data_IF_621539148446
#
_entry.id   IF_621539148446
#
_cell.length_a   1.000
_cell.length_b   1.000
_cell.length_c   1.000
_cell.angle_alpha   90.00
_cell.angle_beta   90.00
_cell.angle_gamma   90.00
#
_symmetry.space_group_name_H-M   'P 1'
#
loop_
_entity.id
_entity.type
_entity.pdbx_description
1 polymer ?
#
# COMPACT_ATOMS: atom_id res chain seq x y z
N UNK A 1 34.07 2.12 10.81
CA UNK A 1 35.01 2.91 11.39
C UNK A 1 35.73 1.89 11.93
N UNK A 2 36.41 1.46 11.89
CA UNK A 2 37.54 -0.07 11.86
C UNK A 2 38.07 0.32 13.93
N UNK A 3 38.60 1.88 13.45
CA UNK A 3 39.14 2.52 14.59
C UNK A 3 38.25 3.21 16.06
N UNK A 4 36.94 2.79 15.72
CA UNK A 4 36.26 3.49 16.36
C UNK A 4 35.96 2.25 17.29
N UNK A 5 35.25 1.03 16.65
CA UNK A 5 34.97 -0.10 17.06
C UNK A 5 36.52 -0.47 18.04
N UNK A 6 37.76 -0.70 17.55
CA UNK A 6 38.97 -0.98 18.51
C UNK A 6 38.87 -0.06 19.75
N UNK A 7 38.97 1.20 19.58
CA UNK A 7 38.42 2.07 20.94
C UNK A 7 37.55 1.19 21.64
N UNK A 8 36.08 1.48 21.22
CA UNK A 8 35.20 0.60 21.95
C UNK A 8 35.94 -1.04 22.50
N UNK A 9 36.20 -1.78 22.12
CA UNK A 9 36.62 -3.03 22.74
C UNK A 9 37.39 -2.85 23.90
N UNK A 10 38.51 -1.78 23.53
CA UNK A 10 39.70 -1.63 24.65
C UNK A 10 38.80 -0.91 25.43
N UNK A 11 38.18 0.14 25.32
CA UNK A 11 37.51 0.38 26.63
C UNK A 11 36.87 -0.60 27.50
N UNK A 12 35.74 -1.40 26.97
CA UNK A 12 35.03 -2.50 27.66
C UNK A 12 35.79 -3.31 28.44
N UNK A 13 36.88 -3.84 27.75
CA UNK A 13 37.95 -4.71 28.39
C UNK A 13 38.72 -4.14 29.86
N UNK A 14 38.86 -2.93 29.80
CA UNK A 14 39.55 -2.27 30.48
C UNK A 14 38.62 -1.39 32.22
N UNK A 15 37.46 -1.42 31.44
CA UNK A 15 36.81 -1.03 32.24
C UNK A 15 36.42 -1.93 33.61
N UNK A 16 35.93 -2.90 33.67
CA UNK A 16 35.46 -3.88 34.38
C UNK A 16 36.87 -4.43 34.93
N UNK A 17 38.11 -4.47 35.09
CA UNK A 17 39.54 -4.58 35.47
C UNK A 17 39.77 -3.53 36.68
N UNK A 18 39.58 -2.06 36.32
CA UNK A 18 39.43 -1.33 36.57
C UNK A 18 38.87 -0.79 37.75
N UNK A 19 37.21 -1.27 37.71
CA UNK A 19 36.31 -0.91 38.45
C UNK A 19 36.68 -1.78 39.49
N UNK A 20 37.33 -3.22 39.36
CA UNK A 20 37.53 -4.03 39.93
C UNK A 20 38.73 -3.65 41.23
N UNK A 21 39.63 -3.25 40.59
CA UNK A 21 40.63 -2.28 41.45
C UNK A 21 40.60 -1.67 42.08
N UNK A 22 40.16 -0.66 41.72
CA UNK A 22 39.33 0.14 42.82
C UNK A 22 38.71 -0.45 43.70
N UNK A 23 37.48 -1.37 43.89
CA UNK A 23 36.71 -2.17 45.10
C UNK A 23 37.62 -2.71 45.93
N UNK A 24 38.13 -3.56 45.35
CA UNK A 24 39.88 -4.09 46.08
C UNK A 24 40.61 -3.19 46.81
N UNK A 25 40.88 -1.81 46.27
CA UNK A 25 41.59 -0.44 46.93
C UNK A 25 40.72 -0.02 48.14
N UNK A 26 39.49 0.10 47.70
CA UNK A 26 38.79 0.52 48.98
C UNK A 26 38.61 -0.56 49.76
N UNK A 27 38.55 -1.99 50.11
CA UNK A 27 38.46 -2.78 50.55
C UNK A 27 39.91 -2.78 51.47
N UNK A 28 40.75 -2.59 51.02
CA UNK A 28 42.30 -2.23 51.61
C UNK A 28 42.37 -1.35 52.94
N UNK A 29 41.84 -0.32 52.19
CA UNK A 29 41.50 1.26 52.97
C UNK A 29 40.74 0.97 53.97
N UNK A 30 39.79 0.04 54.17
CA UNK A 30 38.77 0.02 55.48
C UNK A 30 38.72 -0.90 56.20
N UNK A 31 39.94 -1.53 56.12
CA UNK A 31 40.67 -3.02 57.27
C UNK A 31 39.65 -4.17 56.75
N UNK A 32 38.94 -4.26 55.85
CA UNK A 32 37.73 -5.37 55.51
C UNK A 32 38.53 -6.33 55.13
N UNK A 33 38.55 -7.82 55.32
CA UNK A 33 39.26 -8.83 55.21
C UNK A 33 38.33 -9.57 53.65
N UNK A 34 39.62 -9.42 52.71
CA UNK A 34 39.76 -9.50 51.37
C UNK A 34 39.95 -11.25 51.47
N UNK A 35 38.72 -11.78 51.18
CA UNK A 35 38.18 -13.38 50.99
C UNK A 35 37.99 -13.44 49.65
N UNK A 36 38.77 -14.32 48.98
CA UNK A 36 38.99 -14.72 48.07
C UNK A 36 37.43 -15.01 47.34
N UNK A 37 36.28 -15.09 47.63
CA UNK A 37 34.90 -15.29 47.46
C UNK A 37 34.10 -14.18 47.29
N UNK A 38 34.76 -13.36 47.98
CA UNK A 38 34.11 -11.65 47.98
C UNK A 38 34.97 -11.15 46.36
N UNK A 39 36.05 -11.20 46.35
CA UNK A 39 36.70 -11.01 44.88
C UNK A 39 36.23 -11.89 43.87
N UNK A 40 35.55 -12.94 43.85
CA UNK A 40 35.00 -13.62 42.46
C UNK A 40 33.57 -13.23 43.15
N UNK A 41 32.64 -12.68 43.74
CA UNK A 41 31.37 -12.24 43.97
C UNK A 41 31.58 -10.67 42.67
N UNK A 42 32.28 -9.79 43.09
CA UNK A 42 32.45 -8.51 42.64
C UNK A 42 33.23 -8.64 41.06
N UNK A 43 33.77 -9.76 40.83
CA UNK A 43 34.36 -9.53 39.67
C UNK A 43 33.38 -10.43 38.32
N UNK A 44 32.35 -10.85 38.87
CA UNK A 44 31.34 -11.76 38.28
C UNK A 44 29.93 -10.62 38.06
N UNK A 45 29.78 -10.10 38.92
CA UNK A 45 28.86 -8.92 39.36
C UNK A 45 29.40 -7.59 38.34
N UNK A 46 30.67 -6.99 38.01
CA UNK A 46 31.16 -5.89 37.63
C UNK A 46 31.02 -6.78 35.53
N UNK A 47 31.30 -7.90 35.81
CA UNK A 47 31.37 -8.55 34.42
C UNK A 47 29.96 -7.97 33.68
N UNK A 48 28.69 -8.82 34.40
CA UNK A 48 27.06 -8.95 34.07
C UNK A 48 27.05 -7.46 34.25
N UNK A 49 27.35 -6.66 35.04
CA UNK A 49 26.83 -5.18 34.58
C UNK A 49 27.62 -4.63 33.50
N UNK A 50 28.44 -4.80 32.97
CA UNK A 50 29.32 -4.13 32.06
C UNK A 50 28.59 -4.88 31.15
N UNK A 51 28.20 -6.00 30.80
CA UNK A 51 28.07 -6.23 29.26
C UNK A 51 25.73 -5.99 29.51
N UNK A 52 25.66 -5.71 30.33
CA UNK A 52 23.66 -5.18 30.48
C UNK A 52 24.23 -3.68 30.17
N UNK A 53 25.70 -2.86 30.94
CA UNK A 53 25.02 -1.66 30.18
C UNK A 53 26.15 -0.73 29.01
N UNK A 54 26.96 -2.03 29.07
CA UNK A 54 27.39 -1.03 27.57
C UNK A 54 26.97 -1.86 25.95
N UNK A 55 26.43 -3.51 26.41
CA UNK A 55 25.75 -3.91 25.18
C UNK A 55 24.56 -3.57 25.04
N UNK A 56 23.85 -4.09 26.23
CA UNK A 56 22.45 -3.96 25.85
C UNK A 56 21.84 -2.55 25.82
N UNK A 57 22.19 -1.99 26.96
CA UNK A 57 21.42 -0.17 27.39
C UNK A 57 21.75 -0.07 26.13
N UNK A 58 23.35 0.66 25.95
CA UNK A 58 23.53 1.63 24.88
C UNK A 58 22.72 1.00 23.34
N UNK A 59 22.42 -0.14 22.63
CA UNK A 59 21.87 -0.49 21.76
C UNK A 59 20.25 -0.60 21.86
N UNK A 60 19.65 -0.77 23.07
CA UNK A 60 18.55 -0.27 23.19
C UNK A 60 18.22 1.12 23.07
N UNK A 61 18.78 1.97 23.79
CA UNK A 61 18.71 3.86 23.08
C UNK A 61 18.60 3.58 21.61
N UNK A 62 19.72 2.86 20.80
CA UNK A 62 19.67 3.30 19.69
C UNK A 62 18.37 2.37 19.08
N UNK A 63 17.94 1.24 19.11
CA UNK A 63 16.63 0.82 18.75
C UNK A 63 15.55 1.83 18.88
N UNK A 64 15.37 2.48 20.25
CA UNK A 64 14.20 3.55 20.49
C UNK A 64 14.19 4.50 19.91
N UNK A 65 15.46 4.90 19.68
CA UNK A 65 15.23 6.03 18.62
C UNK A 65 15.22 5.92 16.65
N UNK A 66 15.35 4.43 16.46
CA UNK A 66 15.01 4.08 15.12
C UNK A 66 13.71 4.07 15.07
N UNK A 67 12.70 3.62 16.20
CA UNK A 67 10.97 3.25 17.02
C UNK A 67 10.51 4.17 16.65
N UNK A 68 11.34 5.52 17.18
CA UNK A 68 10.64 6.96 17.22
C UNK A 68 10.23 7.52 15.82
N UNK A 69 11.86 7.26 14.65
CA UNK A 69 11.26 7.43 13.54
C UNK A 69 10.62 6.93 12.89
N UNK A 70 10.58 5.37 13.26
CA UNK A 70 9.32 4.53 12.09
C UNK A 70 7.80 4.96 12.52
N UNK A 71 7.18 5.37 13.98
CA UNK A 71 6.17 5.56 14.30
C UNK A 71 5.64 7.46 13.83
N UNK A 72 6.97 8.26 14.10
CA UNK A 72 6.41 9.28 13.02
C UNK A 72 6.13 9.12 11.91
N UNK A 73 7.11 8.60 11.05
CA UNK A 73 6.51 8.00 9.68
C UNK A 73 5.04 7.47 9.84
N UNK A 74 4.86 6.50 10.29
CA UNK A 74 3.83 5.70 10.03
C UNK A 74 2.32 6.78 10.62
N UNK A 75 2.88 7.75 11.15
CA UNK A 75 2.36 9.34 12.18
C UNK A 75 1.19 10.01 10.75
N UNK A 76 2.90 10.37 10.01
CA UNK A 76 2.55 10.97 8.80
C UNK A 76 2.17 10.52 7.74
N UNK A 77 2.12 9.58 7.44
CA UNK A 77 1.68 8.29 6.37
C UNK A 77 -0.08 8.62 6.86
N UNK A 78 -0.35 7.89 7.69
CA UNK A 78 -2.09 7.86 8.72
C UNK A 78 -2.29 9.24 8.79
N UNK A 79 -1.65 10.53 8.62
CA UNK A 79 -2.49 11.66 8.65
C UNK A 79 -2.97 11.87 7.43
N UNK A 80 -2.45 11.95 6.32
CA UNK A 80 -2.78 12.03 4.91
C UNK A 80 -4.02 12.45 5.01
N UNK A 81 -4.82 13.36 3.80
CA UNK A 81 -6.06 13.45 4.01
C UNK A 81 -6.59 12.37 2.75
N UNK A 82 -7.52 11.91 3.50
CA UNK A 82 -8.21 10.78 1.75
C UNK A 82 -8.66 11.22 0.94
N UNK A 83 -8.46 10.33 -0.27
CA UNK A 83 -9.52 10.94 -1.41
C UNK A 83 -10.91 10.97 -1.39
N UNK A 84 -11.51 12.08 -1.24
CA UNK A 84 -12.54 11.57 -1.20
C UNK A 84 -13.67 11.57 -2.36
N UNK A 85 -14.29 10.58 -3.57
CA UNK A 85 -14.41 10.96 -4.46
C UNK A 85 -15.67 11.64 -4.56
N UNK A 86 -15.66 12.56 -5.31
CA UNK A 86 -16.83 13.42 -6.06
C UNK A 86 -18.28 12.76 -5.71
N UNK A 87 -18.85 12.92 -4.23
CA UNK A 87 -20.25 12.61 -4.27
C UNK A 87 -20.90 12.62 -4.99
N UNK A 88 -20.72 11.70 -5.85
CA UNK A 88 -22.04 11.33 -7.18
C UNK A 88 -23.51 11.40 -6.41
N UNK A 89 -24.15 12.49 -6.67
CA UNK A 89 -25.42 12.93 -6.00
C UNK A 89 -26.22 11.29 -6.55
N UNK A 90 -26.15 10.28 -6.16
CA UNK A 90 -27.06 9.45 -5.82
C UNK A 90 -28.05 9.81 -4.85
N UNK A 91 -29.07 10.77 -5.77
CA UNK A 91 -30.19 11.64 -5.09
C UNK A 91 -31.01 10.31 -5.08
N UNK A 92 -30.93 9.12 -4.04
CA UNK A 92 -32.07 8.66 -4.01
C UNK A 92 -33.24 8.67 -3.31
N UNK A 93 -33.08 10.33 -3.55
CA UNK A 93 -34.54 10.77 -2.97
C UNK A 93 -35.53 11.26 -4.43
N UNK A 94 -36.34 10.13 -4.14
CA UNK A 94 -37.09 10.17 -5.19
C UNK A 94 -37.91 11.76 -5.73
N UNK A 95 -37.51 12.12 -6.76
CA UNK A 95 -38.35 12.83 -7.65
C UNK A 95 -37.88 12.31 -9.27
N UNK A 96 -38.79 11.68 -9.95
CA UNK A 96 -39.12 11.27 -10.92
C UNK A 96 -38.92 12.20 -12.07
N UNK A 97 -37.58 12.86 -12.15
CA UNK A 97 -37.23 13.61 -13.17
C UNK A 97 -36.17 12.23 -13.95
N UNK A 98 -36.68 11.73 -15.10
CA UNK A 98 -36.48 10.77 -16.09
C UNK A 98 -35.25 11.75 -16.52
N UNK A 99 -34.18 11.77 -16.02
CA UNK A 99 -32.70 12.52 -16.26
C UNK A 99 -32.37 11.26 -17.91
N UNK A 100 -32.71 11.95 -18.99
CA UNK A 100 -32.54 11.01 -19.91
C UNK A 100 -31.03 10.78 -20.16
N UNK A 101 -30.19 11.62 -19.81
CA UNK A 101 -28.52 11.06 -19.91
C UNK A 101 -28.05 10.11 -18.78
N UNK A 102 -27.11 9.49 -18.95
CA UNK A 102 -26.41 8.13 -18.07
C UNK A 102 -25.50 9.53 -17.45
N UNK A 103 -24.65 10.09 -18.02
CA UNK A 103 -23.77 10.88 -17.35
C UNK A 103 -24.05 12.27 -18.59
N UNK A 104 -23.73 13.41 -17.88
CA UNK A 104 -23.80 14.66 -17.52
C UNK A 104 -22.33 15.36 -17.22
N UNK A 105 -21.86 15.96 -18.31
CA UNK A 105 -20.39 16.80 -17.71
C UNK A 105 -21.02 18.14 -18.00
N UNK A 106 -20.49 19.41 -17.40
CA UNK A 106 -21.27 20.94 -17.83
C UNK A 106 -19.79 21.70 -17.53
N UNK A 107 -19.09 22.12 -18.42
CA UNK A 107 -18.07 22.91 -17.96
C UNK A 107 -16.87 22.79 -17.43
N UNK A 108 -16.59 21.19 -16.99
CA UNK A 108 -15.66 20.77 -16.08
C UNK A 108 -14.36 20.99 -16.54
N UNK A 109 -13.73 21.35 -15.60
CA UNK A 109 -11.90 21.68 -15.94
C UNK A 109 -11.71 20.47 -14.48
N UNK A 110 -10.50 19.63 -14.76
CA UNK A 110 -10.16 18.72 -14.07
C UNK A 110 -8.65 18.83 -13.78
N UNK A 111 -8.23 18.28 -12.71
CA UNK A 111 -6.60 18.39 -12.20
C UNK A 111 -5.95 16.91 -11.74
N UNK A 112 -4.97 16.75 -11.95
CA UNK A 112 -4.73 15.42 -10.90
C UNK A 112 -4.42 15.92 -9.74
N UNK A 113 -3.97 16.95 -9.31
CA UNK A 113 -3.66 17.54 -8.03
C UNK A 113 -4.85 19.27 -7.86
N UNK A 114 -5.47 19.37 -6.79
CA UNK A 114 -6.04 20.53 -6.85
C UNK A 114 -4.58 21.74 -6.71
N UNK A 115 -3.48 21.64 -6.19
CA UNK A 115 -2.29 21.91 -6.29
C UNK A 115 -1.43 22.20 -7.64
N UNK A 116 -1.82 21.70 -8.63
CA UNK A 116 -1.47 21.39 -9.71
C UNK A 116 -1.43 22.76 -10.76
N UNK A 117 -0.78 23.12 -11.35
CA UNK A 117 -0.78 24.36 -12.62
C UNK A 117 -1.54 24.38 -13.30
N UNK A 118 -1.72 23.14 -14.15
CA UNK A 118 -1.83 22.61 -14.91
C UNK A 118 -3.20 21.87 -15.12
N UNK A 119 -4.34 22.34 -15.64
CA UNK A 119 -5.53 21.41 -16.08
C UNK A 119 -5.05 20.38 -17.00
N UNK A 120 -5.84 19.17 -16.69
CA UNK A 120 -5.59 17.93 -17.46
C UNK A 120 -6.88 17.94 -18.53
N UNK A 121 -7.79 18.62 -18.28
CA UNK A 121 -9.13 18.75 -19.18
C UNK A 121 -9.47 20.24 -18.71
N UNK A 122 -9.91 20.70 -19.87
CA UNK A 122 -10.22 22.05 -19.72
C UNK A 122 -11.38 22.45 -20.41
N UNK A 123 -12.61 23.08 -19.44
CA UNK A 123 -14.25 23.19 -20.29
C UNK A 123 -14.64 22.58 -20.53
N UNK A 124 -14.86 20.94 -20.09
CA UNK A 124 -15.56 19.96 -21.34
C UNK A 124 -17.15 20.09 -20.83
N UNK A 125 -18.09 19.81 -21.75
CA UNK A 125 -19.33 19.32 -21.43
C UNK A 125 -19.31 18.29 -22.49
N UNK A 126 -20.31 16.92 -22.04
CA UNK A 126 -20.13 16.29 -22.22
C UNK A 126 -22.10 15.55 -22.26
N UNK A 127 -22.17 15.29 -22.65
CA UNK A 127 -24.04 14.41 -22.44
C UNK A 127 -24.17 13.23 -23.19
N UNK A 128 -23.98 11.81 -22.19
CA UNK A 128 -24.24 10.68 -22.63
C UNK A 128 -25.80 10.13 -22.30
N UNK A 129 -26.54 10.15 -23.44
CA UNK A 129 -27.83 9.12 -23.53
C UNK A 129 -27.77 7.75 -22.59
N UNK A 130 -29.17 7.52 -21.74
CA UNK A 130 -29.28 6.22 -21.80
C UNK A 130 -29.22 5.45 -22.68
N UNK A 131 -28.58 3.91 -22.78
CA UNK A 131 -28.77 3.13 -23.77
C UNK A 131 -27.94 3.11 -25.12
N UNK A 132 -27.00 4.10 -25.31
CA UNK A 132 -25.91 4.46 -26.47
C UNK A 132 -24.59 4.08 -26.18
N UNK A 133 -24.12 3.33 -27.32
CA UNK A 133 -22.75 3.21 -27.81
C UNK A 133 -21.82 4.57 -27.64
N UNK A 134 -21.24 5.09 -27.35
CA UNK A 134 -20.22 6.52 -27.66
C UNK A 134 -18.60 5.85 -27.60
N UNK A 135 -18.52 6.17 -28.69
CA UNK A 135 -16.39 6.10 -29.04
C UNK A 135 -16.14 7.18 -29.21
N UNK A 136 -15.10 7.28 -28.22
CA UNK A 136 -14.45 8.65 -27.74
C UNK A 136 -13.03 8.58 -28.60
N UNK A 137 -12.76 9.42 -29.80
CA UNK A 137 -11.41 9.47 -30.44
C UNK A 137 -10.65 10.29 -30.28
N UNK A 138 -9.12 10.70 -30.72
CA UNK A 138 -8.35 11.91 -30.61
C UNK A 138 -7.10 11.20 -30.31
N UNK A 139 -6.32 12.17 -30.56
CA UNK A 139 -4.67 11.58 -30.79
C UNK A 139 -4.17 11.50 -29.48
N UNK A 140 -2.58 10.69 -29.03
CA UNK A 140 -2.41 9.85 -28.26
C UNK A 140 -1.84 11.69 -27.56
N UNK A 141 -2.57 11.27 -25.76
CA UNK A 141 -2.28 12.71 -25.19
C UNK A 141 -3.44 13.49 -25.08
N UNK A 142 -4.41 13.38 -25.42
CA UNK A 142 -5.33 14.46 -25.84
C UNK A 142 -6.59 14.36 -24.65
N UNK A 143 -6.09 13.29 -23.27
CA UNK A 143 -6.87 13.41 -21.91
C UNK A 143 -7.96 12.19 -22.31
N UNK A 144 -7.94 11.44 -23.00
CA UNK A 144 -9.53 10.52 -23.60
C UNK A 144 -9.42 9.79 -21.96
N UNK A 145 -7.88 8.76 -21.42
CA UNK A 145 -7.83 8.37 -20.27
C UNK A 145 -8.50 8.71 -19.35
N UNK A 146 -7.64 10.30 -18.90
CA UNK A 146 -8.20 11.42 -17.87
C UNK A 146 -9.67 11.32 -18.12
N UNK A 147 -10.42 11.99 -19.19
CA UNK A 147 -11.80 11.29 -18.89
C UNK A 147 -12.55 10.52 -18.66
N UNK A 148 -11.77 9.46 -18.55
CA UNK A 148 -12.44 8.24 -18.17
C UNK A 148 -12.28 8.14 -16.49
N UNK A 149 -10.99 8.63 -16.11
CA UNK A 149 -10.43 8.70 -14.54
C UNK A 149 -11.49 9.44 -14.27
N UNK A 150 -12.15 10.85 -14.91
CA UNK A 150 -12.95 11.81 -14.03
C UNK A 150 -14.08 11.18 -14.22
N UNK A 151 -14.44 10.72 -15.21
CA UNK A 151 -16.06 9.60 -15.02
C UNK A 151 -16.07 8.49 -13.87
N UNK A 152 -14.64 8.06 -13.38
CA UNK A 152 -14.74 6.85 -12.32
C UNK A 152 -14.75 7.94 -11.06
N UNK A 153 -14.23 9.32 -11.33
CA UNK A 153 -14.30 9.92 -9.40
C UNK A 153 -12.51 10.01 -9.27
N UNK A 154 -11.56 9.49 -10.40
CA UNK A 154 -10.27 9.74 -9.62
C UNK A 154 -9.65 11.12 -9.38
N UNK A 155 -10.11 11.76 -10.44
CA UNK A 155 -9.35 12.95 -10.61
C UNK A 155 -10.94 14.22 -9.91
N UNK A 156 -9.89 15.25 -9.02
CA UNK A 156 -10.21 15.97 -8.55
C UNK A 156 -10.88 17.26 -9.41
N UNK A 157 -12.25 17.15 -9.39
CA UNK A 157 -12.93 18.74 -10.23
C UNK A 157 -12.44 20.19 -9.27
N UNK A 158 -11.76 21.42 -10.55
CA UNK A 158 -11.69 22.18 -10.15
C UNK A 158 -13.27 23.21 -10.41
N UNK A 159 -14.08 23.11 -11.37
CA UNK A 159 -14.66 23.44 -11.50
C UNK A 159 -15.99 22.50 -12.62
N UNK A 160 -16.82 23.40 -12.45
CA UNK A 160 -18.30 22.83 -13.36
C UNK A 160 -18.85 21.46 -12.52
N UNK A 161 -19.46 20.71 -13.14
CA UNK A 161 -20.68 19.69 -12.38
C UNK A 161 -20.17 18.29 -13.36
N UNK A 162 -20.62 17.50 -12.80
CA UNK A 162 -20.75 15.99 -13.00
C UNK A 162 -21.45 15.16 -12.54
N UNK A 163 -22.76 14.72 -13.03
CA UNK A 163 -23.43 13.71 -12.62
C UNK A 163 -23.92 12.19 -13.36
N UNK A 164 -23.88 11.20 -12.33
CA UNK A 164 -23.53 10.21 -13.07
C UNK A 164 -24.58 9.13 -12.49
N UNK A 165 -25.71 8.88 -13.64
CA UNK A 165 -26.64 7.81 -12.71
C UNK A 165 -26.41 6.23 -13.02
N UNK A 166 -26.30 5.23 -11.93
CA UNK A 166 -26.35 4.09 -11.96
C UNK A 166 -24.82 3.67 -11.38
N UNK A 167 -24.59 1.91 -11.50
CA UNK A 167 -23.38 1.96 -11.47
C UNK A 167 -22.46 1.61 -12.49
N UNK A 168 -21.08 2.11 -12.63
CA UNK A 168 -19.82 2.34 -13.56
C UNK A 168 -19.41 0.75 -13.47
N UNK A 169 -18.83 0.25 -14.26
CA UNK A 169 -18.09 -0.69 -14.69
C UNK A 169 -17.09 -0.55 -15.28
N UNK A 170 -15.75 -0.93 -15.30
CA UNK A 170 -14.27 -0.23 -16.03
C UNK A 170 -13.05 -1.36 -16.35
N UNK A 171 -13.38 -1.31 -17.87
CA UNK A 171 -12.38 -2.41 -18.29
C UNK A 171 -10.83 -1.79 -18.51
N UNK A 172 -10.09 -1.67 -17.93
CA UNK A 172 -8.70 -0.93 -18.20
C UNK A 172 -7.76 -1.49 -19.34
N UNK A 173 -7.19 -0.63 -19.90
CA UNK A 173 -6.23 -0.74 -21.45
C UNK A 173 -5.00 -1.88 -20.96
N UNK A 174 -4.60 -1.88 -19.48
CA UNK A 174 -3.65 -2.60 -18.82
C UNK A 174 -4.49 -3.43 -17.51
N UNK A 175 -4.83 -4.26 -17.76
CA UNK A 175 -6.06 -5.69 -17.38
C UNK A 175 -4.92 -5.68 -15.86
N UNK A 176 -5.00 -5.56 -14.80
CA UNK A 176 -5.04 -5.94 -13.31
C UNK A 176 -5.40 -7.52 -13.07
N UNK A 177 -4.49 -8.59 -13.16
CA UNK A 177 -4.75 -9.44 -12.43
C UNK A 177 -4.20 -10.15 -11.08
N UNK A 178 -4.51 -10.04 -10.32
CA UNK A 178 -3.30 -9.97 -9.00
C UNK A 178 -3.41 -11.74 -8.56
N UNK A 179 -2.35 -11.90 -7.45
CA UNK A 179 -1.99 -13.70 -7.18
C UNK A 179 -2.89 -14.11 -6.76
N UNK A 180 -3.90 -15.20 -7.63
CA UNK A 180 -4.67 -16.06 -7.32
C UNK A 180 -5.23 -16.79 -8.04
N UNK A 181 -6.37 -17.42 -7.58
CA UNK A 181 -7.11 -18.10 -8.79
C UNK A 181 -7.50 -17.27 -9.79
N UNK A 182 -7.66 -18.00 -11.02
CA UNK A 182 -8.76 -17.40 -12.74
C UNK A 182 -9.68 -17.10 -11.78
N UNK A 183 -10.47 -18.11 -11.15
CA UNK A 183 -11.86 -17.91 -10.47
C UNK A 183 -12.18 -16.63 -9.43
N UNK A 184 -10.92 -16.40 -8.96
CA UNK A 184 -11.15 -15.14 -7.66
C UNK A 184 -10.34 -13.89 -8.50
N UNK A 185 -9.99 -14.05 -9.74
CA UNK A 185 -10.06 -12.64 -10.12
C UNK A 185 -11.19 -12.42 -10.83
N UNK A 186 -11.90 -13.17 -11.60
CA UNK A 186 -13.28 -13.18 -11.84
C UNK A 186 -14.11 -12.50 -11.22
N UNK A 187 -14.27 -13.40 -9.17
CA UNK A 187 -15.12 -13.21 -8.76
C UNK A 187 -14.91 -11.37 -8.37
N UNK A 188 -13.74 -11.17 -7.69
CA UNK A 188 -13.51 -10.28 -7.41
C UNK A 188 -14.04 -9.75 -5.82
N UNK A 189 -14.05 -10.73 -5.18
CA UNK A 189 -14.59 -10.75 -3.77
C UNK A 189 -16.26 -10.98 -3.94
N UNK A 190 -17.10 -11.01 -4.72
CA UNK A 190 -18.33 -11.51 -4.71
C UNK A 190 -18.52 -13.19 -4.65
N UNK A 191 -19.77 -13.28 -4.20
CA UNK A 191 -20.12 -15.01 -4.05
C UNK A 191 -20.14 -15.47 -4.99
N UNK A 192 -20.05 -16.90 -5.42
CA UNK A 192 -19.99 -17.59 -6.16
C UNK A 192 -21.20 -17.79 -6.42
N UNK A 193 -22.11 -17.54 -7.58
CA UNK A 193 -22.77 -17.95 -8.36
C UNK A 193 -22.65 -18.83 -9.72
N UNK A 194 -23.03 -19.71 -9.46
CA UNK A 194 -23.10 -20.94 -10.69
C UNK A 194 -23.78 -20.62 -12.12
N UNK A 195 -24.75 -19.59 -12.17
CA UNK A 195 -25.67 -19.44 -13.30
C UNK A 195 -24.89 -18.33 -14.17
N UNK A 196 -24.66 -17.21 -12.86
CA UNK A 196 -23.76 -15.91 -13.09
C UNK A 196 -22.64 -16.17 -13.79
N UNK A 197 -22.05 -16.97 -13.04
CA UNK A 197 -20.35 -17.37 -13.90
C UNK A 197 -20.39 -17.86 -14.74
N UNK A 198 -21.22 -18.87 -15.07
CA UNK A 198 -21.34 -19.77 -16.81
C UNK A 198 -21.86 -18.82 -17.91
N UNK A 199 -22.85 -17.71 -17.87
CA UNK A 199 -23.11 -16.98 -18.22
C UNK A 199 -21.95 -15.48 -18.68
N UNK A 200 -21.41 -15.60 -17.46
CA UNK A 200 -20.00 -14.35 -17.67
C UNK A 200 -18.88 -15.27 -18.60
N UNK A 201 -18.66 -16.47 -18.28
CA UNK A 201 -17.52 -17.32 -18.95
C UNK A 201 -17.37 -17.29 -20.34
N UNK A 202 -19.01 -17.64 -20.86
CA UNK A 202 -19.64 -17.42 -21.95
C UNK A 202 -19.55 -16.36 -22.72
N UNK A 203 -19.59 -15.52 -22.24
CA UNK A 203 -20.08 -13.98 -22.84
C UNK A 203 -18.58 -13.48 -23.02
N UNK A 204 -17.88 -13.79 -22.25
CA UNK A 204 -15.93 -13.27 -22.36
C UNK A 204 -15.29 -14.27 -23.16
N UNK A 205 -15.77 -15.56 -23.62
CA UNK A 205 -14.85 -16.36 -24.40
C UNK A 205 -13.50 -17.22 -23.74
N UNK A 206 -14.21 -17.20 -22.06
CA UNK A 206 -13.03 -17.98 -21.28
C UNK A 206 -12.89 -19.35 -21.37
N UNK A 207 -14.12 -20.04 -22.03
CA UNK A 207 -13.81 -21.35 -22.02
C UNK A 207 -13.07 -22.61 -23.13
N UNK A 208 -12.58 -21.50 -24.18
CA UNK A 208 -10.97 -22.19 -24.81
C UNK A 208 -9.45 -21.89 -23.51
N UNK A 209 -9.68 -20.98 -22.65
CA UNK A 209 -8.59 -20.62 -21.99
C UNK A 209 -8.53 -21.49 -20.81
N UNK A 210 -9.47 -21.73 -20.18
CA UNK A 210 -9.66 -23.01 -19.37
C UNK A 210 -9.64 -24.08 -19.54
N UNK A 211 -9.94 -24.83 -21.09
CA UNK A 211 -8.95 -26.09 -21.39
C UNK A 211 -7.51 -25.73 -21.43
N UNK A 212 -6.87 -25.08 -21.81
CA UNK A 212 -5.23 -24.45 -22.05
C UNK A 212 -4.52 -24.68 -20.33
N UNK A 213 -5.78 -23.78 -19.37
CA UNK A 213 -4.87 -23.60 -17.95
C UNK A 213 -5.05 -25.46 -17.22
N UNK A 214 -3.40 -25.83 -16.56
CA UNK A 214 -3.75 -26.98 -15.84
C UNK A 214 -5.12 -27.20 -15.08
N UNK A 215 -5.52 -26.63 -14.54
CA UNK A 215 -6.76 -26.42 -13.34
C UNK A 215 -7.51 -25.96 -13.64
N UNK A 216 -7.92 -25.56 -14.84
CA UNK A 216 -9.15 -24.83 -15.31
C UNK A 216 -8.89 -23.23 -14.76
N UNK A 217 -10.25 -23.03 -14.16
CA UNK A 217 -10.37 -21.88 -13.33
C UNK A 217 -9.72 -21.56 -11.82
N UNK A 218 -9.23 -22.91 -11.26
CA UNK A 218 -8.85 -22.68 -10.11
C UNK A 218 -7.29 -22.85 -10.66
N UNK A 219 -6.56 -22.19 -11.81
CA UNK A 219 -5.52 -22.44 -12.05
C UNK A 219 -4.46 -20.92 -11.24
N UNK A 220 -3.66 -21.49 -10.47
CA UNK A 220 -3.08 -19.84 -10.06
C UNK A 220 -2.53 -18.78 -10.93
N UNK A 221 -2.69 -17.88 -10.81
CA UNK A 221 -2.05 -16.70 -11.77
C UNK A 221 -1.22 -15.73 -11.07
N UNK A 222 -0.69 -15.03 -11.41
CA UNK A 222 0.26 -13.79 -10.89
C UNK A 222 2.08 -14.28 -10.79
N UNK A 223 2.64 -13.74 -10.07
CA UNK A 223 4.06 -13.60 -10.08
C UNK A 223 4.76 -15.12 -9.82
N UNK A 224 4.11 -16.08 -8.93
CA UNK A 224 4.09 -17.35 -8.51
C UNK A 224 3.14 -18.50 -9.93
N UNK A 225 2.31 -17.57 -10.37
CA UNK A 225 1.66 -18.95 -11.37
C UNK A 225 1.85 -19.18 -12.43
N UNK A 226 0.87 -19.61 -12.69
CA UNK A 226 0.94 -19.49 -14.93
C UNK A 226 0.50 -18.09 -15.42
N UNK A 227 1.89 -17.94 -16.47
CA UNK A 227 2.27 -16.59 -16.83
C UNK A 227 0.53 -16.54 -18.23
N UNK A 228 0.08 -15.50 -17.91
CA UNK A 228 -0.87 -15.24 -19.29
C UNK A 228 -1.14 -14.64 -20.28
N UNK A 229 -1.06 -14.81 -21.46
CA UNK A 229 -0.62 -14.12 -22.31
C UNK A 229 -1.88 -12.70 -22.28
N UNK A 230 -1.61 -11.69 -23.18
CA UNK A 230 -2.68 -10.35 -22.89
C UNK A 230 -3.76 -10.05 -23.06
N UNK A 231 -3.91 -11.07 -24.32
CA UNK A 231 -5.41 -11.04 -24.30
C UNK A 231 -6.27 -12.12 -23.37
N UNK A 232 -5.46 -13.12 -22.96
CA UNK A 232 -6.30 -14.06 -21.61
C UNK A 232 -6.29 -13.01 -20.44
N UNK A 233 -5.48 -12.25 -19.83
CA UNK A 233 -5.39 -11.08 -19.31
C UNK A 233 -6.72 -10.30 -19.15
N UNK A 234 -6.86 -9.65 -20.51
CA UNK A 234 -7.17 -8.75 -21.52
C UNK A 234 -9.21 -9.47 -20.82
N UNK A 235 -9.50 -10.81 -21.61
CA UNK A 235 -11.22 -11.59 -21.32
C UNK A 235 -11.00 -11.62 -19.76
N UNK A 236 -10.10 -12.43 -18.94
CA UNK A 236 -10.10 -12.40 -17.23
C UNK A 236 -10.57 -11.11 -17.06
N UNK A 237 -10.07 -9.81 -16.90
CA UNK A 237 -10.71 -8.35 -16.65
C UNK A 237 -11.80 -7.90 -17.11
N UNK A 238 -12.58 -8.15 -18.28
CA UNK A 238 -13.48 -7.70 -18.11
C UNK A 238 -14.76 -8.99 -18.21
N UNK A 239 -14.15 -10.48 -17.69
CA UNK A 239 -15.21 -11.28 -16.92
C UNK A 239 -15.31 -11.12 -15.52
#
# INVERSE_FOLDING_TARGET
SSYVRALYMTFNLFTTRVALFCTLLTMALTDQQITAAKVFVFMTYFNILSQTMSAMFVRGISELAELFVTIKRLEEFMKNEEFVPVSFSQNNNSSYIIDKNAISLKQLTVKWHASSTESVLANISLSVPKGRLIGIIGPVGSGKSSLLQTILGELEVVTGDIKIHGTISYASQEPWVFAATVRQNILFGAGYDKKRYLDVIRACDLEKDFKQFPDGDLTIVGDRGASLSGGQKARINLA
#
